data_IF_215545154837
#
_entry.id   IF_215545154837
#
_cell.length_a   1.000
_cell.length_b   1.000
_cell.length_c   1.000
_cell.angle_alpha   90.00
_cell.angle_beta   90.00
_cell.angle_gamma   90.00
#
_symmetry.space_group_name_H-M   'P 1'
#
loop_
_entity.id
_entity.type
_entity.pdbx_description
1 polymer ?
#
# COMPACT_ATOMS: atom_id res chain seq x y z
N UNK A 1 -23.41 -11.06 1.83
CA UNK A 1 -22.28 -10.74 1.15
C UNK A 1 -21.66 -11.54 0.51
N UNK A 2 -21.31 -12.90 0.33
CA UNK A 2 -19.86 -13.39 -0.15
C UNK A 2 -20.88 -13.43 -1.56
N UNK A 3 -21.99 -13.76 -1.95
CA UNK A 3 -22.55 -13.94 -3.45
C UNK A 3 -22.26 -12.92 -4.47
N UNK A 4 -22.02 -11.97 -4.00
CA UNK A 4 -21.84 -10.44 -4.68
C UNK A 4 -20.52 -10.48 -5.06
N UNK A 5 -19.56 -11.15 -4.32
CA UNK A 5 -18.04 -11.09 -4.57
C UNK A 5 -18.15 -11.99 -5.90
N UNK A 6 -18.65 -12.97 -5.25
CA UNK A 6 -18.68 -14.62 -6.15
C UNK A 6 -19.51 -14.10 -7.65
N UNK A 7 -20.66 -13.52 -7.54
CA UNK A 7 -21.17 -13.03 -9.03
C UNK A 7 -20.22 -11.77 -9.44
N UNK A 8 -19.23 -10.76 -9.01
CA UNK A 8 -18.61 -10.43 -9.38
C UNK A 8 -17.34 -11.00 -10.52
N UNK A 9 -16.81 -11.87 -9.36
CA UNK A 9 -15.52 -12.48 -9.78
C UNK A 9 -15.85 -13.42 -10.96
N UNK A 10 -17.13 -13.94 -11.12
CA UNK A 10 -17.97 -14.69 -12.40
C UNK A 10 -18.02 -13.95 -13.68
N UNK A 11 -18.10 -12.32 -13.21
CA UNK A 11 -18.26 -11.68 -14.24
C UNK A 11 -17.34 -11.03 -15.00
N UNK A 12 -16.50 -11.25 -14.41
CA UNK A 12 -14.90 -10.37 -14.73
C UNK A 12 -14.52 -11.45 -14.85
N UNK A 13 -14.69 -13.33 -14.73
CA UNK A 13 -13.52 -14.17 -15.10
C UNK A 13 -14.73 -14.34 -17.04
N UNK A 14 -16.10 -14.45 -16.99
CA UNK A 14 -16.37 -14.40 -17.81
C UNK A 14 -16.23 -13.82 -19.31
N UNK A 15 -15.74 -12.13 -18.77
CA UNK A 15 -15.41 -11.18 -19.83
C UNK A 15 -14.27 -11.49 -20.30
N UNK A 16 -13.15 -11.74 -19.70
CA UNK A 16 -12.10 -12.05 -19.55
C UNK A 16 -11.66 -13.21 -20.70
N UNK A 17 -12.38 -14.34 -20.52
CA UNK A 17 -12.95 -15.64 -21.35
C UNK A 17 -13.34 -15.24 -22.56
N UNK A 18 -14.05 -14.06 -22.76
CA UNK A 18 -14.89 -13.54 -23.84
C UNK A 18 -14.04 -12.63 -24.63
N UNK A 19 -13.05 -12.20 -24.16
CA UNK A 19 -11.93 -11.28 -24.43
C UNK A 19 -11.09 -12.11 -25.16
N UNK A 20 -10.32 -13.24 -24.42
CA UNK A 20 -9.51 -13.88 -24.72
C UNK A 20 -9.89 -14.59 -26.43
N UNK A 21 -11.45 -15.22 -26.34
CA UNK A 21 -11.64 -15.97 -27.05
C UNK A 21 -12.12 -15.05 -28.70
N UNK A 22 -12.25 -13.92 -28.58
CA UNK A 22 -13.17 -13.14 -29.29
C UNK A 22 -12.46 -11.52 -29.82
N UNK A 23 -11.60 -11.26 -28.97
CA UNK A 23 -11.26 -10.16 -28.85
C UNK A 23 -9.60 -10.28 -29.74
N UNK A 24 -9.19 -9.36 -30.80
CA UNK A 24 -7.87 -9.45 -31.49
C UNK A 24 -7.69 -7.74 -31.20
N UNK A 25 -5.89 -7.84 -31.26
CA UNK A 25 -5.22 -6.33 -31.33
C UNK A 25 -5.43 -5.94 -29.43
N UNK A 26 -5.51 -4.80 -29.46
CA UNK A 26 -4.96 -3.99 -28.06
C UNK A 26 -6.15 -4.68 -26.94
N UNK A 27 -7.37 -4.85 -27.29
CA UNK A 27 -8.16 -4.91 -26.56
C UNK A 27 -7.89 -6.90 -25.82
N UNK A 28 -7.17 -7.28 -26.77
CA UNK A 28 -6.96 -8.57 -26.18
C UNK A 28 -5.67 -8.61 -25.67
N UNK A 29 -4.85 -7.65 -25.55
CA UNK A 29 -3.53 -7.42 -24.79
C UNK A 29 -2.96 -6.35 -23.86
N UNK A 30 -4.31 -5.62 -23.62
CA UNK A 30 -4.25 -4.94 -22.32
C UNK A 30 -5.51 -4.58 -21.66
N UNK A 31 -7.12 -4.82 -22.40
CA UNK A 31 -8.24 -4.66 -21.84
C UNK A 31 -8.24 -6.17 -20.61
N UNK A 32 -7.79 -7.41 -21.17
CA UNK A 32 -7.80 -8.55 -20.45
C UNK A 32 -7.00 -8.32 -19.02
N UNK A 33 -5.55 -7.78 -19.39
CA UNK A 33 -4.83 -7.64 -18.72
C UNK A 33 -5.08 -7.16 -17.08
N UNK A 34 -5.91 -5.85 -17.40
CA UNK A 34 -6.53 -4.91 -16.29
C UNK A 34 -7.64 -5.35 -15.88
N UNK A 35 -8.47 -6.71 -16.01
CA UNK A 35 -9.03 -7.86 -15.36
C UNK A 35 -8.51 -8.40 -14.25
N UNK A 36 -7.36 -8.65 -14.81
CA UNK A 36 -6.58 -9.77 -14.11
C UNK A 36 -6.77 -9.53 -12.42
N UNK A 37 -6.43 -8.06 -11.84
CA UNK A 37 -5.93 -7.66 -10.65
C UNK A 37 -8.50 -7.81 -9.56
N UNK A 38 -8.61 -7.14 -10.80
CA UNK A 38 -10.53 -7.79 -10.12
C UNK A 38 -11.08 -8.82 -9.79
N UNK A 39 -10.59 -9.87 -11.39
CA UNK A 39 -10.82 -11.04 -11.15
C UNK A 39 -9.66 -11.41 -9.53
N UNK A 40 -8.77 -11.30 -9.46
CA UNK A 40 -8.00 -12.20 -8.28
C UNK A 40 -8.37 -11.44 -6.95
N UNK A 41 -8.63 -10.39 -7.04
CA UNK A 41 -9.08 -9.46 -5.95
C UNK A 41 -10.20 -10.67 -5.79
N UNK A 42 -11.24 -10.60 -6.28
CA UNK A 42 -13.18 -10.32 -6.21
C UNK A 42 -12.84 -12.25 -5.89
N UNK A 43 -11.98 -13.39 -6.71
CA UNK A 43 -11.63 -14.71 -6.36
C UNK A 43 -11.32 -14.91 -4.73
N UNK A 44 -10.16 -13.95 -3.94
CA UNK A 44 -9.61 -13.88 -2.88
C UNK A 44 -10.72 -14.10 -1.45
N UNK A 45 -11.26 -12.55 -2.44
CA UNK A 45 -12.32 -12.34 -1.53
C UNK A 45 -13.32 -12.99 -0.74
N UNK A 46 -13.90 -13.72 -2.09
CA UNK A 46 -14.92 -14.94 -1.68
C UNK A 46 -14.94 -15.75 -1.12
N UNK A 47 -13.01 -16.58 -1.56
CA UNK A 47 -12.58 -17.57 -1.08
C UNK A 47 -12.60 -17.33 0.61
N UNK A 48 -11.85 -16.70 0.67
CA UNK A 48 -11.12 -16.58 2.07
C UNK A 48 -11.04 -15.48 2.76
N UNK A 49 -11.32 -13.93 1.80
CA UNK A 49 -11.40 -12.65 3.00
C UNK A 49 -12.88 -12.23 2.98
N UNK A 50 -13.96 -12.69 3.29
CA UNK A 50 -15.16 -12.60 2.20
C UNK A 50 -15.69 -11.28 3.95
N UNK A 51 -15.05 -11.14 4.88
CA UNK A 51 -15.29 -10.09 6.27
C UNK A 51 -14.88 -8.88 5.49
N UNK A 52 -15.81 -7.56 5.82
CA UNK A 52 -14.78 -6.62 5.51
C UNK A 52 -14.19 -5.92 7.08
N UNK A 53 -13.07 -6.37 6.75
CA UNK A 53 -12.03 -6.41 7.42
C UNK A 53 -11.28 -4.73 6.59
N UNK A 54 -10.26 -4.35 7.86
CA UNK A 54 -8.94 -3.76 6.82
C UNK A 54 -8.28 -4.12 6.08
N UNK A 55 -8.07 -5.14 6.21
CA UNK A 55 -7.12 -6.74 5.30
C UNK A 55 -7.70 -6.64 3.99
N UNK A 56 -9.25 -7.10 4.08
CA UNK A 56 -9.82 -7.37 2.59
C UNK A 56 -10.16 -6.03 1.87
N UNK A 57 -10.00 -4.98 2.59
CA UNK A 57 -11.04 -3.99 1.77
C UNK A 57 -9.23 -3.08 1.04
N UNK A 58 -8.54 -2.94 1.69
CA UNK A 58 -7.24 -1.85 1.50
C UNK A 58 -6.06 -3.09 1.68
N UNK A 59 -5.89 -3.99 2.22
CA UNK A 59 -4.36 -4.27 1.66
C UNK A 59 -4.29 -5.69 0.52
N UNK A 60 -5.95 -6.44 0.53
CA UNK A 60 -5.44 -7.13 -0.08
C UNK A 60 -5.89 -6.76 -2.20
N UNK A 61 -5.94 -5.96 -2.49
CA UNK A 61 -6.28 -5.22 -3.65
C UNK A 61 -4.51 -4.54 -4.04
N UNK A 62 -3.45 -4.11 -3.01
CA UNK A 62 -2.05 -4.30 -3.13
C UNK A 62 -1.37 -5.49 -3.10
N UNK A 63 -2.33 -6.51 -2.56
CA UNK A 63 -1.59 -7.79 -2.39
C UNK A 63 -1.61 -8.37 -3.74
N UNK A 64 -2.82 -8.32 -4.44
CA UNK A 64 -3.06 -8.93 -6.08
C UNK A 64 -2.23 -8.37 -6.91
N UNK A 65 -1.90 -6.57 -6.88
CA UNK A 65 -1.02 -5.97 -7.51
C UNK A 65 0.14 -6.44 -7.76
N UNK A 66 1.00 -7.12 -6.51
CA UNK A 66 2.01 -7.34 -6.16
C UNK A 66 2.26 -8.72 -6.58
N UNK A 67 1.17 -9.67 -6.57
CA UNK A 67 1.09 -10.57 -7.31
C UNK A 67 1.48 -11.22 -8.64
N UNK A 68 1.18 -9.59 -9.37
CA UNK A 68 1.12 -9.51 -10.71
C UNK A 68 2.43 -9.17 -11.00
N UNK A 69 2.99 -8.21 -10.36
CA UNK A 69 4.41 -7.97 -10.23
C UNK A 69 5.58 -8.83 -10.18
N UNK A 70 4.89 -9.88 -9.49
CA UNK A 70 5.70 -11.25 -9.12
C UNK A 70 5.61 -12.55 -10.19
N UNK A 71 4.51 -12.46 -10.91
CA UNK A 71 4.40 -13.36 -12.18
C UNK A 71 5.23 -12.56 -13.10
N UNK A 72 4.92 -11.35 -13.79
CA UNK A 72 5.98 -10.85 -14.59
C UNK A 72 7.55 -11.25 -14.51
N UNK A 73 8.31 -10.88 -13.47
CA UNK A 73 9.29 -11.16 -12.74
C UNK A 73 9.73 -12.60 -12.95
N UNK A 74 9.20 -13.22 -13.07
CA UNK A 74 8.98 -15.25 -12.93
C UNK A 74 9.00 -14.70 -14.45
N UNK A 75 8.15 -14.44 -15.03
CA UNK A 75 8.81 -14.49 -16.88
C UNK A 75 9.53 -13.73 -16.97
N UNK A 76 10.28 -12.88 -16.49
CA UNK A 76 11.69 -12.20 -16.91
C UNK A 76 12.57 -13.19 -16.57
N UNK A 77 12.68 -13.60 -15.48
CA UNK A 77 13.61 -15.09 -15.56
C UNK A 77 13.68 -16.72 -16.34
N UNK A 78 12.44 -16.12 -17.29
CA UNK A 78 12.41 -17.00 -18.15
C UNK A 78 12.66 -18.89 -17.46
N UNK A 79 12.29 -18.81 -16.06
CA UNK A 79 11.86 -20.26 -15.66
C UNK A 79 11.35 -21.12 -16.81
N UNK A 80 10.70 -21.22 -17.47
CA UNK A 80 10.28 -22.01 -18.39
C UNK A 80 11.26 -22.25 -19.28
N UNK A 81 12.21 -21.80 -19.94
CA UNK A 81 13.52 -21.81 -20.49
C UNK A 81 14.46 -22.98 -19.71
N UNK A 82 14.49 -22.33 -18.48
CA UNK A 82 15.36 -23.06 -17.65
C UNK A 82 14.86 -24.31 -17.47
N UNK A 83 13.61 -24.49 -17.17
CA UNK A 83 13.59 -26.13 -16.81
C UNK A 83 13.24 -26.92 -17.76
N UNK A 84 13.28 -26.47 -19.18
CA UNK A 84 12.60 -26.99 -20.00
C UNK A 84 11.41 -27.47 -20.54
N UNK A 85 10.60 -26.83 -19.68
CA UNK A 85 9.29 -26.49 -19.68
C UNK A 85 8.23 -26.57 -20.97
N UNK A 86 8.29 -27.02 -21.85
CA UNK A 86 7.37 -26.76 -23.62
C UNK A 86 6.46 -25.84 -22.66
N UNK A 87 6.68 -24.60 -23.88
CA UNK A 87 5.87 -23.33 -23.95
C UNK A 87 4.66 -23.58 -23.94
N UNK A 88 4.04 -24.50 -25.29
CA UNK A 88 2.58 -25.14 -25.27
C UNK A 88 2.00 -26.42 -24.21
N UNK A 89 2.59 -26.69 -23.07
CA UNK A 89 2.25 -27.39 -22.15
C UNK A 89 1.31 -26.33 -22.01
N UNK A 90 0.47 -27.14 -20.46
CA UNK A 90 -0.34 -26.73 -19.62
C UNK A 90 0.34 -25.24 -18.86
N UNK A 91 1.35 -26.00 -18.37
CA UNK A 91 2.22 -25.46 -17.25
C UNK A 91 3.26 -24.58 -18.09
N UNK A 92 3.49 -24.64 -18.85
CA UNK A 92 4.15 -23.32 -20.17
C UNK A 92 3.18 -22.01 -20.04
N UNK A 93 1.77 -22.65 -20.39
CA UNK A 93 0.36 -21.60 -20.50
C UNK A 93 0.34 -21.12 -19.28
N UNK A 94 0.32 -21.57 -18.35
CA UNK A 94 -0.02 -21.02 -16.71
C UNK A 94 1.31 -20.35 -16.47
N UNK A 95 2.99 -20.45 -16.33
CA UNK A 95 4.01 -19.71 -16.44
C UNK A 95 3.63 -18.52 -17.11
N UNK A 96 3.07 -18.74 -18.30
CA UNK A 96 2.84 -16.90 -19.29
C UNK A 96 4.25 -17.16 -19.96
N UNK A 97 4.11 -15.48 -20.86
CA UNK A 97 4.59 -15.11 -21.95
C UNK A 97 6.48 -14.54 -21.60
N UNK A 98 6.33 -13.55 -22.10
CA UNK A 98 7.70 -12.57 -22.12
C UNK A 98 6.98 -11.59 -20.99
N UNK A 99 8.34 -10.80 -20.42
CA UNK A 99 8.31 -10.05 -19.35
C UNK A 99 7.21 -8.27 -20.45
N UNK A 100 6.49 -7.95 -19.98
CA UNK A 100 6.12 -6.81 -20.57
C UNK A 100 5.14 -5.99 -19.35
N UNK A 101 6.06 -4.37 -19.36
CA UNK A 101 5.84 -3.29 -18.80
C UNK A 101 4.51 -3.14 -19.37
N UNK A 102 3.95 -3.14 -20.50
CA UNK A 102 2.10 -2.75 -20.24
C UNK A 102 1.41 -3.75 -19.32
N UNK A 103 1.91 -4.96 -18.96
CA UNK A 103 1.16 -5.74 -18.08
C UNK A 103 1.26 -4.94 -17.07
N UNK A 104 2.23 -4.67 -16.38
CA UNK A 104 2.51 -4.13 -15.15
C UNK A 104 1.66 -2.58 -14.96
N UNK A 105 1.20 -1.44 -16.27
CA UNK A 105 0.58 -0.71 -16.34
C UNK A 105 -0.80 -1.01 -16.09
N UNK A 106 -1.10 -2.02 -16.91
CA UNK A 106 -2.59 -2.91 -16.98
C UNK A 106 -2.79 -3.47 -15.72
N UNK A 107 -2.35 -3.90 -14.93
CA UNK A 107 -2.22 -4.16 -13.14
C UNK A 107 -2.48 -3.06 -12.76
N UNK A 108 -2.08 -2.03 -12.80
CA UNK A 108 -1.87 -1.00 -11.98
C UNK A 108 -3.69 -0.01 -11.91
N UNK A 109 -3.58 -0.36 -13.54
CA UNK A 109 -5.34 0.11 -13.97
C UNK A 109 -6.22 -0.94 -13.35
N UNK A 110 -6.12 -1.59 -13.51
CA UNK A 110 -6.88 -3.10 -12.74
C UNK A 110 -7.36 -2.72 -11.08
N UNK A 111 -6.36 -2.22 -10.37
CA UNK A 111 -6.10 -1.96 -8.85
C UNK A 111 -6.67 -0.81 -8.83
N UNK A 112 -6.67 0.77 -9.58
CA UNK A 112 -7.35 1.89 -10.00
C UNK A 112 -9.34 1.53 -9.82
N UNK A 113 -9.36 0.40 -10.96
CA UNK A 113 -10.82 0.14 -10.94
C UNK A 113 -11.31 -0.57 -9.44
N UNK A 114 -10.57 -1.24 -9.18
CA UNK A 114 -10.84 -1.80 -7.63
C UNK A 114 -11.29 -0.75 -7.12
N UNK A 115 -10.48 0.32 -6.72
CA UNK A 115 -10.51 1.57 -5.92
C UNK A 115 -11.86 2.33 -6.17
N UNK A 116 -12.07 2.26 -7.32
CA UNK A 116 -13.41 2.84 -7.71
C UNK A 116 -14.55 1.73 -7.43
N UNK A 117 -14.23 0.83 -7.81
CA UNK A 117 -15.60 -0.34 -6.97
C UNK A 117 -15.52 -0.36 -5.70
N UNK A 118 -14.75 0.31 -4.62
CA UNK A 118 -14.44 0.05 -3.20
C UNK A 118 -15.07 1.43 -3.23
N UNK A 119 -14.93 2.52 -4.19
CA UNK A 119 -15.59 3.97 -3.89
C UNK A 119 -17.07 3.91 -3.89
N UNK A 120 -17.61 3.12 -4.84
CA UNK A 120 -19.02 2.86 -5.47
C UNK A 120 -19.82 2.35 -4.47
N UNK A 121 -18.70 1.69 -3.84
CA UNK A 121 -19.64 0.51 -2.73
C UNK A 121 -19.86 1.46 -1.40
N UNK A 122 -19.70 2.74 -1.36
CA UNK A 122 -19.61 3.70 -0.05
C UNK A 122 -20.89 4.43 0.74
N UNK A 123 -22.09 3.69 0.16
CA UNK A 123 -23.20 4.38 0.52
C UNK A 123 -23.15 4.12 2.24
N UNK A 124 -22.47 3.23 3.09
CA UNK A 124 -22.17 2.85 4.46
C UNK A 124 -21.21 3.58 4.93
N UNK A 125 -19.75 3.86 4.89
CA UNK A 125 -18.34 4.29 5.57
C UNK A 125 -17.42 5.24 5.08
N UNK A 126 -18.00 6.57 6.57
CA UNK A 126 -17.12 7.59 5.65
C UNK A 126 -15.50 7.57 5.81
N UNK A 127 -14.86 6.57 5.59
CA UNK A 127 -13.05 5.98 5.41
C UNK A 127 -13.38 5.73 4.10
N UNK A 128 -13.73 5.90 3.14
CA UNK A 128 -13.80 5.30 1.48
C UNK A 128 -14.21 6.45 0.97
N UNK A 129 -13.75 7.69 0.75
CA UNK A 129 -13.81 8.70 0.31
C UNK A 129 -13.60 9.14 -1.85
N UNK A 130 -13.97 9.19 -2.03
CA UNK A 130 -13.95 9.50 -3.96
C UNK A 130 -12.55 9.71 -4.01
N UNK A 131 -11.60 10.32 -3.48
CA UNK A 131 -10.13 10.53 -3.93
C UNK A 131 -9.38 9.17 -3.48
N UNK A 132 -9.91 7.97 -2.37
CA UNK A 132 -9.29 7.22 -1.99
C UNK A 132 -8.22 5.96 -3.46
N UNK A 133 -8.93 6.04 -4.70
CA UNK A 133 -8.06 5.46 -5.76
C UNK A 133 -7.23 5.86 -5.74
N UNK A 134 -7.21 7.52 -5.87
CA UNK A 134 -6.22 8.46 -6.61
C UNK A 134 -5.22 7.80 -5.77
N UNK A 135 -5.10 8.50 -4.45
CA UNK A 135 -3.86 8.11 -3.08
C UNK A 135 -3.68 6.64 -2.98
N UNK A 136 -4.22 5.82 -3.77
CA UNK A 136 -2.99 4.66 -3.83
C UNK A 136 -2.59 5.02 -4.90
N UNK A 137 -3.02 5.12 -6.01
CA UNK A 137 -3.06 5.35 -7.46
C UNK A 137 -1.25 6.34 -7.10
N UNK A 138 -1.00 7.19 -6.53
CA UNK A 138 -0.09 8.00 -6.44
C UNK A 138 0.68 7.27 -5.79
N UNK A 139 0.38 6.45 -4.51
CA UNK A 139 1.50 5.65 -3.53
C UNK A 139 2.03 4.34 -4.49
N UNK A 140 1.16 3.75 -5.17
CA UNK A 140 2.07 3.10 -6.03
C UNK A 140 2.77 3.03 -7.45
N UNK A 141 2.51 4.39 -7.85
CA UNK A 141 3.68 5.01 -9.50
C UNK A 141 4.52 5.73 -8.39
N UNK A 142 4.27 6.92 -7.73
CA UNK A 142 5.73 7.81 -7.39
C UNK A 142 5.90 7.07 -5.78
N UNK A 143 4.92 6.94 -4.96
CA UNK A 143 5.66 6.26 -3.33
C UNK A 143 5.63 5.05 -3.98
N UNK A 144 6.32 4.36 -4.71
CA UNK A 144 6.73 3.05 -5.13
C UNK A 144 7.66 2.00 -4.16
N UNK A 145 8.95 2.26 -4.39
CA UNK A 145 9.34 1.81 -2.71
C UNK A 145 9.31 2.37 -1.46
N UNK A 146 9.03 3.30 -1.01
CA UNK A 146 8.38 3.60 0.16
C UNK A 146 7.08 2.62 0.41
N UNK A 147 6.11 2.63 -0.29
CA UNK A 147 4.80 1.42 -0.12
C UNK A 147 5.27 0.33 -0.14
N UNK A 148 6.20 -0.41 -1.02
CA UNK A 148 6.50 -1.86 -1.02
C UNK A 148 7.51 -2.44 0.41
N UNK A 149 8.54 -1.03 0.55
CA UNK A 149 8.96 -1.29 2.24
C UNK A 149 7.76 -1.20 3.10
N UNK A 150 7.13 -0.27 3.81
CA UNK A 150 6.04 0.01 4.43
C UNK A 150 5.09 -1.95 4.20
N UNK A 151 4.72 -1.96 2.81
CA UNK A 151 3.79 -3.70 2.88
C UNK A 151 5.10 -4.45 3.41
N UNK A 152 5.92 -4.67 3.11
CA UNK A 152 7.08 -5.63 3.57
C UNK A 152 6.78 -5.35 5.51
N UNK A 153 6.99 -4.58 5.88
CA UNK A 153 6.94 -4.32 7.26
C UNK A 153 5.54 -4.93 7.94
N UNK A 154 4.25 -4.39 7.21
CA UNK A 154 2.89 -4.24 7.68
C UNK A 154 2.65 -6.15 7.51
N UNK A 155 3.29 -6.76 6.65
CA UNK A 155 3.62 -8.37 6.43
C UNK A 155 4.27 -9.08 7.60
N UNK A 156 4.68 -8.28 8.43
CA UNK A 156 5.63 -8.81 9.37
C UNK A 156 4.88 -8.56 10.86
N UNK A 157 4.25 -7.47 10.87
CA UNK A 157 3.40 -7.60 11.62
C UNK A 157 1.79 -7.57 11.67
N UNK A 158 1.46 -8.56 11.15
CA UNK A 158 -0.32 -9.09 10.17
C UNK A 158 -0.95 -9.42 11.77
N UNK A 159 -0.15 -9.68 12.60
CA UNK A 159 -1.22 -10.03 14.19
C UNK A 159 -1.36 -8.76 15.11
N UNK A 160 -0.93 -7.21 14.55
CA UNK A 160 -1.52 -6.86 15.08
C UNK A 160 -2.87 -5.88 14.89
N UNK A 161 -2.92 -4.77 16.04
CA UNK A 161 -4.62 -4.06 15.22
C UNK A 161 -3.73 -3.34 14.32
N UNK A 162 -4.75 -3.34 13.37
CA UNK A 162 -4.53 -2.29 11.92
C UNK A 162 -6.06 -1.29 12.20
N UNK A 163 -5.78 -0.18 11.52
CA UNK A 163 -6.82 0.86 11.24
C UNK A 163 -6.89 1.50 10.30
N UNK A 164 -7.65 1.73 10.05
CA UNK A 164 -7.37 2.47 9.13
C UNK A 164 -7.54 4.14 9.18
N UNK A 165 -6.91 5.41 8.97
CA UNK A 165 -6.92 6.45 9.12
C UNK A 165 -6.27 7.66 8.12
N UNK A 166 -7.45 8.26 7.69
CA UNK A 166 -7.59 9.41 6.87
C UNK A 166 -6.52 9.15 5.31
N UNK A 167 -6.89 8.03 4.88
CA UNK A 167 -6.10 7.50 3.25
C UNK A 167 -5.22 6.45 3.65
N UNK A 168 -4.53 6.07 4.53
CA UNK A 168 -3.52 5.40 4.94
C UNK A 168 -3.90 4.55 6.13
N UNK A 169 -2.80 3.07 6.09
CA UNK A 169 -3.13 2.35 6.74
C UNK A 169 -2.14 2.25 8.25
N UNK A 170 -2.94 2.48 9.43
CA UNK A 170 -1.84 2.52 10.40
C UNK A 170 -2.33 0.75 11.07
N UNK A 171 -0.95 1.04 11.77
CA UNK A 171 -0.48 -0.62 12.28
C UNK A 171 -0.32 -0.05 13.94
N UNK A 172 -1.01 -0.53 14.70
CA UNK A 172 -0.25 -0.33 16.07
C UNK A 172 0.58 -1.07 16.59
N UNK A 173 1.64 -1.24 16.38
CA UNK A 173 2.74 -2.04 16.61
C UNK A 173 3.48 -2.16 18.21
N UNK A 174 4.34 -2.78 18.45
CA UNK A 174 4.97 -3.17 20.21
C UNK A 174 6.07 -2.12 20.14
N UNK A 175 6.19 -1.17 19.37
CA UNK A 175 7.52 -0.09 19.34
C UNK A 175 6.80 1.13 20.12
N UNK A 176 7.75 2.16 20.69
CA UNK A 176 7.51 2.99 21.64
C UNK A 176 7.62 4.49 20.46
N UNK A 177 8.16 3.97 18.97
CA UNK A 177 8.06 4.97 18.40
C UNK A 177 7.28 5.37 16.96
N UNK A 178 7.55 5.93 16.47
CA UNK A 178 6.29 5.98 14.85
C UNK A 178 7.60 5.63 13.79
N UNK A 179 6.39 5.22 12.62
CA UNK A 179 7.33 5.02 11.59
C UNK A 179 6.56 5.37 9.90
N UNK A 180 6.94 6.12 9.38
CA UNK A 180 5.92 6.07 8.60
C UNK A 180 6.37 5.78 6.84
N UNK A 181 5.86 4.65 5.82
CA UNK A 181 6.04 4.14 4.67
C UNK A 181 5.60 4.55 3.77
N UNK A 182 4.94 5.28 2.99
CA UNK A 182 3.97 5.57 2.07
C UNK A 182 2.88 5.51 2.68
N UNK A 183 1.91 4.51 1.78
CA UNK A 183 0.92 4.21 2.74
C UNK A 183 0.39 3.45 3.64
N UNK A 184 1.86 2.97 4.44
CA UNK A 184 1.91 2.30 5.89
C UNK A 184 2.23 3.55 6.55
N UNK A 185 1.57 3.58 7.78
CA UNK A 185 1.95 4.29 9.20
C UNK A 185 2.26 2.81 10.00
N UNK A 186 3.25 3.12 11.58
CA UNK A 186 3.25 2.46 12.08
C UNK A 186 3.55 3.03 13.47
N UNK A 187 2.36 3.16 14.37
CA UNK A 187 2.17 4.21 15.75
C UNK A 187 2.39 3.28 16.96
N UNK A 188 2.74 3.60 17.85
CA UNK A 188 2.81 3.02 19.76
C UNK A 188 1.62 2.77 20.25
N UNK A 189 1.16 1.41 20.61
CA UNK A 189 0.03 0.98 21.68
C UNK A 189 -0.14 1.86 22.91
N UNK A 190 -1.50 2.24 22.24
CA UNK A 190 -2.44 3.13 23.63
C UNK A 190 -2.23 1.79 24.95
N UNK A 191 -2.16 0.87 25.29
CA UNK A 191 -2.63 -0.10 26.01
C UNK A 191 -1.38 -0.06 27.21
N UNK A 192 -0.13 0.52 26.56
CA UNK A 192 1.18 0.57 27.60
C UNK A 192 1.01 1.54 28.94
N UNK A 193 0.05 2.47 29.12
CA UNK A 193 -0.26 3.43 30.08
C UNK A 193 -1.47 3.95 30.03
N UNK A 194 -2.51 4.52 31.23
CA UNK A 194 -3.05 5.30 31.43
C UNK A 194 -2.44 7.11 30.97
N UNK A 195 -3.21 7.52 30.13
CA UNK A 195 -2.79 8.94 29.62
C UNK A 195 -2.31 9.07 28.47
N UNK A 196 -1.78 7.91 27.91
CA UNK A 196 -0.61 7.89 26.91
C UNK A 196 -1.29 7.92 25.73
N UNK A 197 -3.00 8.07 25.72
CA UNK A 197 -3.51 8.16 24.30
C UNK A 197 -3.51 9.74 23.56
N UNK A 198 -2.98 10.83 24.29
CA UNK A 198 -3.05 11.66 23.79
C UNK A 198 -1.54 12.19 22.98
N UNK A 199 -0.52 11.17 23.33
CA UNK A 199 0.89 10.97 22.85
C UNK A 199 0.67 9.79 21.32
N UNK A 200 0.00 9.17 21.74
CA UNK A 200 -0.40 8.38 21.16
C UNK A 200 -0.70 8.77 19.47
N UNK A 201 -1.74 9.52 19.80
CA UNK A 201 -2.83 10.40 18.93
C UNK A 201 -1.68 11.67 18.10
N UNK A 202 -1.03 12.19 19.08
CA UNK A 202 0.10 13.17 18.59
C UNK A 202 0.96 12.30 18.17
N UNK A 203 1.57 11.28 17.82
CA UNK A 203 2.50 10.51 16.91
C UNK A 203 1.99 10.28 16.00
N UNK A 204 0.73 9.57 15.53
CA UNK A 204 -0.16 9.47 14.52
C UNK A 204 -0.12 10.39 13.76
N UNK A 205 -0.71 11.46 13.99
CA UNK A 205 -0.77 13.31 13.33
C UNK A 205 0.92 13.38 12.64
N UNK A 206 1.59 13.19 13.66
CA UNK A 206 3.11 13.24 13.06
C UNK A 206 3.64 12.34 11.94
N UNK A 207 3.28 11.02 12.17
CA UNK A 207 3.44 9.83 11.09
C UNK A 207 3.09 10.04 9.83
N UNK A 208 1.59 10.68 10.16
CA UNK A 208 1.07 11.19 9.03
C UNK A 208 1.21 11.84 8.00
N UNK A 209 1.59 13.62 8.89
CA UNK A 209 2.71 14.31 8.15
C UNK A 209 3.97 13.52 7.28
N UNK A 210 4.27 12.53 7.31
CA UNK A 210 5.57 12.23 7.04
C UNK A 210 5.04 10.73 5.67
N UNK A 211 3.92 11.04 5.66
CA UNK A 211 3.19 10.59 4.26
C UNK A 211 3.13 11.96 3.14
N UNK A 212 2.47 12.76 3.59
CA UNK A 212 2.58 13.67 2.95
C UNK A 212 3.92 14.32 2.23
N UNK A 213 5.15 14.46 2.81
CA UNK A 213 6.66 14.37 2.07
C UNK A 213 6.82 13.07 1.20
N UNK A 214 6.40 11.75 1.78
CA UNK A 214 6.20 10.74 0.68
C UNK A 214 5.79 11.34 -0.55
N UNK A 215 4.68 12.10 -0.40
CA UNK A 215 3.66 11.77 -1.45
C UNK A 215 4.59 13.08 -2.46
N UNK A 216 5.17 14.22 -1.96
CA UNK A 216 5.54 15.58 -2.44
C UNK A 216 6.79 14.88 -2.82
N UNK A 217 7.59 14.01 -2.54
CA UNK A 217 8.82 14.06 -3.04
C UNK A 217 9.24 12.68 -3.75
N UNK A 218 8.62 11.42 -3.83
CA UNK A 218 8.23 10.08 -4.11
C UNK A 218 9.72 9.53 -3.63
N UNK A 219 10.44 9.09 -4.91
CA UNK A 219 11.77 8.53 -4.60
C UNK A 219 12.62 9.47 -3.83
N UNK A 220 12.57 10.64 -4.32
CA UNK A 220 13.50 11.25 -3.38
C UNK A 220 13.21 11.47 -1.53
N UNK A 221 11.97 11.07 -1.07
CA UNK A 221 11.96 10.95 0.52
C UNK A 221 12.59 10.42 1.27
N UNK A 222 13.05 8.90 0.98
CA UNK A 222 14.19 8.29 1.98
C UNK A 222 15.48 8.97 1.84
N UNK A 223 16.15 9.78 0.50
CA UNK A 223 17.00 10.53 0.92
C UNK A 223 17.35 11.68 1.62
N UNK A 224 15.90 12.76 1.33
CA UNK A 224 15.76 13.60 1.89
C UNK A 224 15.33 14.02 3.27
N UNK A 225 14.46 12.82 3.44
CA UNK A 225 13.89 12.83 4.61
C UNK A 225 14.05 11.42 5.10
N UNK A 226 13.99 10.59 5.03
CA UNK A 226 14.09 9.22 5.85
C UNK A 226 15.49 8.91 6.40
N UNK A 227 16.30 8.90 5.52
CA UNK A 227 17.74 8.74 5.75
C UNK A 227 18.07 10.11 7.12
N UNK A 228 18.13 11.63 6.78
CA UNK A 228 17.84 12.21 7.98
C UNK A 228 17.28 12.30 9.01
N UNK A 229 16.09 11.84 8.94
CA UNK A 229 15.12 11.01 10.04
C UNK A 229 15.62 10.28 11.35
N UNK A 230 15.84 8.98 10.20
CA UNK A 230 16.44 7.85 11.02
C UNK A 230 17.87 8.02 11.53
N UNK A 231 18.67 8.91 11.04
CA UNK A 231 19.93 9.23 11.16
C UNK A 231 20.04 9.98 12.54
N UNK A 232 19.21 11.08 12.98
CA UNK A 232 18.36 12.08 14.14
C UNK A 232 18.27 10.98 15.19
N UNK A 233 17.39 10.40 15.01
CA UNK A 233 16.64 9.58 16.14
C UNK A 233 17.84 8.47 16.71
N UNK A 234 18.82 7.60 15.58
CA UNK A 234 19.16 6.61 15.60
C UNK A 234 20.72 6.66 16.08
N UNK A 235 20.72 7.94 15.72
CA UNK A 235 22.82 7.71 15.79
C UNK A 235 22.93 8.36 16.72
N UNK A 236 24.05 7.93 17.81
CA UNK A 236 24.21 8.24 19.25
C UNK A 236 24.94 9.83 18.99
N UNK A 237 25.94 9.78 18.30
CA UNK A 237 26.55 11.81 18.03
C UNK A 237 25.65 12.38 18.07
N UNK A 238 24.67 12.39 17.30
CA UNK A 238 22.98 13.42 17.25
C UNK A 238 22.67 13.36 18.50
N UNK A 239 22.43 11.88 19.00
CA UNK A 239 21.77 12.13 20.81
C UNK A 239 22.35 12.95 21.71
N UNK A 240 24.17 13.21 21.49
CA UNK A 240 24.67 13.52 22.64
C UNK A 240 24.73 15.11 22.09
N UNK A 241 24.58 15.44 20.95
CA UNK A 241 24.65 16.78 20.11
C UNK A 241 22.88 17.29 20.85
N UNK A 242 21.94 16.82 20.72
CA UNK A 242 20.87 17.46 21.38
C UNK A 242 20.74 17.16 22.70
N UNK A 243 21.17 16.69 23.50
CA UNK A 243 21.66 16.39 24.71
C UNK A 243 22.40 17.56 24.89
N UNK A 244 23.35 18.03 24.85
CA UNK A 244 24.74 19.21 24.95
C UNK A 244 23.58 20.77 24.58
N UNK A 245 23.09 20.20 23.69
CA UNK A 245 22.29 21.86 23.04
C UNK A 245 21.08 22.23 23.35
N UNK A 246 20.41 21.14 24.08
CA UNK A 246 18.68 20.75 24.36
C UNK A 246 17.90 21.11 23.21
N UNK A 247 18.51 20.97 22.34
CA UNK A 247 17.14 20.62 20.94
C UNK A 247 16.25 19.90 21.40
N UNK A 248 15.71 20.22 21.10
CA UNK A 248 14.10 19.13 20.29
C UNK A 248 14.45 18.31 19.32
N UNK A 249 13.40 17.22 19.50
CA UNK A 249 13.36 16.44 18.44
C UNK A 249 13.06 17.35 16.89
N UNK A 250 11.50 17.95 17.13
CA UNK A 250 10.80 19.13 15.81
C UNK A 250 12.60 19.99 15.73
N UNK A 251 13.31 20.26 15.73
CA UNK A 251 14.69 21.08 15.62
C UNK A 251 15.06 20.52 13.87
N UNK A 252 14.98 19.52 13.65
CA UNK A 252 15.34 19.10 12.30
C UNK A 252 14.47 19.27 11.20
N UNK A 253 14.37 19.80 10.18
CA UNK A 253 13.98 20.28 9.48
C UNK A 253 12.65 19.40 8.85
N UNK A 254 12.85 18.12 8.32
CA UNK A 254 12.03 16.66 8.09
C UNK A 254 11.16 16.69 9.18
N UNK A 255 11.18 16.38 10.27
CA UNK A 255 10.55 16.28 11.59
C UNK A 255 9.66 17.99 12.07
N UNK A 256 9.83 19.08 11.86
CA UNK A 256 9.28 20.15 11.76
C UNK A 256 8.41 19.91 10.94
N UNK A 257 8.77 19.63 9.55
CA UNK A 257 7.70 19.81 8.39
C UNK A 257 7.10 18.71 8.52
N UNK A 258 7.17 17.38 8.76
CA UNK A 258 6.49 16.42 9.04
C UNK A 258 5.22 16.82 10.20
N UNK A 259 5.59 17.38 11.31
CA UNK A 259 4.66 17.57 12.28
C UNK A 259 3.46 18.88 11.30
N UNK A 260 4.13 19.71 10.83
CA UNK A 260 3.22 20.79 9.70
C UNK A 260 2.34 20.83 9.63
N UNK A 261 2.54 19.73 8.64
CA UNK A 261 1.94 19.01 7.38
C UNK A 261 0.22 18.00 7.83
N UNK A 262 1.30 17.55 9.43
CA UNK A 262 -0.44 16.48 10.34
C UNK A 262 -0.89 16.80 10.59
N UNK A 263 -0.53 18.47 11.26
CA UNK A 263 -1.62 19.45 11.72
C UNK A 263 -2.31 19.98 11.13
N UNK A 264 -1.53 20.45 9.59
CA UNK A 264 -2.47 20.89 8.87
C UNK A 264 -3.28 20.62 8.25
N UNK A 265 -3.76 19.31 7.57
CA UNK A 265 -4.61 18.49 7.31
C UNK A 265 -5.27 17.80 8.39
N UNK A 266 -4.66 17.09 9.31
CA UNK A 266 -5.86 16.88 10.59
C UNK A 266 -6.55 17.55 11.09
N UNK A 267 -5.87 18.95 11.59
CA UNK A 267 -6.92 19.88 12.63
C UNK A 267 -6.12 19.23 14.19
N UNK A 268 -5.46 18.35 13.91
CA UNK A 268 -5.15 17.82 15.56
C UNK A 268 -4.14 18.45 15.68
N UNK A 269 -3.08 18.47 17.19
CA UNK A 269 -1.90 18.77 17.32
C UNK A 269 -0.98 17.56 17.23
N UNK A 270 0.32 17.88 16.30
CA UNK A 270 1.06 16.93 16.46
C UNK A 270 2.20 16.82 17.53
N UNK A 271 3.15 15.79 17.87
CA UNK A 271 3.84 15.91 18.85
C UNK A 271 5.09 17.02 18.65
N UNK A 272 4.98 18.13 19.72
CA UNK A 272 6.55 18.96 19.82
C UNK A 272 6.74 18.85 21.02
N UNK A 273 7.58 17.83 21.22
CA UNK A 273 8.90 17.68 22.22
C UNK A 273 9.02 19.04 22.95
#
# INVERSE_FOLDING_TARGET
MRIRYFCSFVVCLLIEVIIGKYATGIVRGYLGDILVIPTLYFMLRFIFFAKNNIFSVYVLPILCYYMGWMAEILQAVNITGKLGIDKRSFIGIVLGGFFDINDIVAYLLGLFVIGIYLAVETKWVNDRQWWYPIGVFIHLTWGFLQTCAGFYIYLRFLKCKHRYYRGVIQTVWPANSGLSMGLFIFTPNEEDKKGRLDYCNKVTVHEYGHTFQALLLGPLYPIIIGIPSIAWGSIPKFQQIRNKYKLRYTWLFCEKWASFWGEKVTGEDAIWD
#
